data_IF_494965709754
#
_entry.id   IF_494965709754
#
_cell.length_a   1.000
_cell.length_b   1.000
_cell.length_c   1.000
_cell.angle_alpha   90.00
_cell.angle_beta   90.00
_cell.angle_gamma   90.00
#
_symmetry.space_group_name_H-M   'P 1'
#
loop_
_entity.id
_entity.type
_entity.pdbx_description
1 polymer ?
#
# COMPACT_ATOMS: atom_id res chain seq x y z
N UNK A 1 5.57 23.50 -16.12
CA UNK A 1 6.07 23.04 -15.38
C UNK A 1 4.87 22.31 -15.25
N UNK A 2 4.73 20.98 -15.05
CA UNK A 2 3.74 20.08 -14.75
C UNK A 2 3.72 19.97 -13.49
N UNK A 3 1.85 20.76 -12.97
CA UNK A 3 2.26 20.95 -11.30
C UNK A 3 2.00 19.57 -10.69
N UNK A 4 2.70 19.22 -9.36
CA UNK A 4 2.78 18.00 -8.74
C UNK A 4 1.60 17.41 -8.66
N UNK A 5 0.27 17.92 -8.54
CA UNK A 5 -0.82 16.98 -8.58
C UNK A 5 -1.37 16.43 -10.11
N UNK A 6 -0.66 16.75 -11.20
CA UNK A 6 -1.30 16.49 -12.65
C UNK A 6 -0.06 15.20 -12.54
N UNK A 7 0.93 15.59 -12.35
CA UNK A 7 1.99 14.20 -11.91
C UNK A 7 1.44 13.09 -11.32
N UNK A 8 1.20 13.28 -9.97
CA UNK A 8 0.16 11.83 -9.25
C UNK A 8 -0.76 11.46 -9.86
N UNK A 9 -1.72 12.64 -10.35
CA UNK A 9 -2.66 12.18 -11.67
C UNK A 9 -2.29 11.13 -12.57
N UNK A 10 -1.18 11.25 -13.31
CA UNK A 10 -0.60 10.60 -14.61
C UNK A 10 0.01 9.29 -13.72
N UNK A 11 0.15 9.20 -13.02
CA UNK A 11 1.33 8.34 -12.31
C UNK A 11 -0.01 7.25 -12.04
N UNK A 12 -0.93 7.60 -11.41
CA UNK A 12 -2.61 6.51 -11.36
C UNK A 12 -2.74 5.89 -12.39
N UNK A 13 -3.58 7.05 -13.46
CA UNK A 13 -3.88 6.52 -15.00
C UNK A 13 -2.73 5.64 -15.90
N UNK A 14 -1.44 5.67 -15.64
CA UNK A 14 -0.83 4.76 -16.34
C UNK A 14 -0.44 3.66 -15.61
N UNK A 15 -1.33 2.98 -14.52
CA UNK A 15 -1.72 2.01 -14.10
C UNK A 15 -2.56 1.30 -14.25
N UNK A 16 -3.31 2.02 -14.73
CA UNK A 16 -4.67 1.44 -15.87
C UNK A 16 -4.10 0.73 -16.47
N UNK A 17 -3.30 1.15 -17.84
CA UNK A 17 -2.48 0.48 -19.03
C UNK A 17 -1.92 -0.59 -18.24
N UNK A 18 -1.79 -0.91 -17.69
CA UNK A 18 -0.61 -2.04 -16.56
C UNK A 18 -1.12 -3.09 -16.35
N UNK A 19 -2.18 -3.00 -15.37
CA UNK A 19 -2.79 -3.87 -14.77
C UNK A 19 -4.09 -4.03 -15.15
N UNK A 20 -4.06 -5.76 -15.49
CA UNK A 20 -4.94 -6.60 -16.28
C UNK A 20 -5.96 -6.68 -15.83
N UNK A 21 -6.69 -6.40 -14.15
CA UNK A 21 -7.22 -7.13 -13.42
C UNK A 21 -7.45 -8.29 -13.14
N UNK A 22 -6.94 -8.38 -12.11
CA UNK A 22 -6.66 -9.61 -11.62
C UNK A 22 -7.41 -10.33 -10.83
N UNK A 23 -8.64 -11.18 -10.17
CA UNK A 23 -8.61 -11.30 -9.15
C UNK A 23 -7.71 -12.74 -8.82
N UNK A 24 -7.15 -12.67 -7.75
CA UNK A 24 -5.90 -13.77 -7.39
C UNK A 24 -5.14 -13.95 -8.30
N UNK A 25 -4.57 -13.29 -8.91
CA UNK A 25 -3.40 -13.59 -9.86
C UNK A 25 -2.23 -14.14 -8.69
N UNK A 26 -1.94 -15.71 -9.44
CA UNK A 26 -1.57 -16.38 -8.36
C UNK A 26 -0.32 -16.47 -7.59
N UNK A 27 0.46 -14.98 -7.78
CA UNK A 27 1.78 -14.98 -7.18
C UNK A 27 1.89 -14.75 -5.67
N UNK A 28 0.87 -14.33 -4.96
CA UNK A 28 0.33 -13.56 -3.94
C UNK A 28 -0.27 -14.33 -2.68
N UNK A 29 -0.77 -15.21 -3.45
CA UNK A 29 -1.68 -16.22 -3.03
C UNK A 29 -1.17 -17.31 -2.12
N UNK A 30 0.36 -17.80 -2.70
CA UNK A 30 0.97 -18.82 -1.49
C UNK A 30 1.99 -18.44 -0.80
N UNK A 31 2.50 -17.18 -0.43
CA UNK A 31 3.84 -16.72 0.01
C UNK A 31 3.79 -16.59 1.09
N UNK A 32 2.82 -16.01 1.81
CA UNK A 32 2.35 -15.36 3.72
C UNK A 32 1.31 -15.60 4.01
N UNK A 33 -0.04 -15.89 3.07
CA UNK A 33 -1.47 -15.82 2.99
C UNK A 33 -1.90 -16.27 4.10
N UNK A 34 -1.57 -17.17 4.83
CA UNK A 34 -2.08 -17.85 6.29
C UNK A 34 -1.59 -17.39 7.79
N UNK A 35 -0.34 -16.97 7.03
CA UNK A 35 0.35 -15.76 8.43
C UNK A 35 -0.28 -14.41 8.43
N UNK A 36 -0.68 -13.73 7.37
CA UNK A 36 -1.56 -12.04 7.60
C UNK A 36 -2.86 -12.53 7.91
N UNK A 37 -3.94 -13.88 7.44
CA UNK A 37 -4.69 -14.55 7.64
C UNK A 37 -4.99 -13.91 9.12
N UNK A 38 -4.10 -15.19 9.89
CA UNK A 38 -4.40 -15.21 11.19
C UNK A 38 -3.60 -13.53 12.02
N UNK A 39 -3.07 -13.36 11.43
CA UNK A 39 -2.42 -11.53 11.91
C UNK A 39 -3.93 -10.66 12.29
N UNK A 40 -4.68 -10.67 10.79
CA UNK A 40 -5.60 -10.13 10.69
C UNK A 40 -7.08 -10.31 11.41
N UNK A 41 -7.43 -11.48 11.78
CA UNK A 41 -8.08 -12.36 12.60
C UNK A 41 -7.67 -11.91 14.35
N UNK A 42 -6.62 -11.49 14.53
CA UNK A 42 -5.82 -11.31 15.85
C UNK A 42 -6.14 -10.24 15.94
N UNK A 43 -6.14 -8.99 14.96
CA UNK A 43 -6.15 -7.33 15.37
C UNK A 43 -6.77 -6.72 14.69
N UNK A 44 -7.87 -6.99 13.55
CA UNK A 44 -8.62 -6.10 12.83
C UNK A 44 -9.85 -5.77 14.18
N UNK A 45 -10.48 -4.86 14.24
CA UNK A 45 -11.04 -4.19 14.95
C UNK A 45 -11.52 -2.63 14.83
N UNK A 46 -12.85 -2.12 15.43
CA UNK A 46 -13.99 -1.05 15.30
C UNK A 46 -14.40 -1.49 14.31
N UNK A 47 -15.13 -0.01 13.91
CA UNK A 47 -16.58 -0.50 13.08
C UNK A 47 -16.41 -0.10 11.94
N UNK A 48 -15.22 0.59 11.13
CA UNK A 48 -15.41 1.22 9.77
C UNK A 48 -13.61 0.71 9.21
N UNK A 49 -13.40 0.12 8.25
CA UNK A 49 -12.35 -0.66 7.78
C UNK A 49 -11.70 0.59 6.54
N UNK A 50 -11.05 1.02 6.31
CA UNK A 50 -10.56 1.32 4.68
C UNK A 50 -9.45 0.31 4.32
N UNK A 51 -9.86 -0.41 3.20
CA UNK A 51 -8.92 -1.19 2.73
C UNK A 51 -8.46 -0.15 1.33
N UNK A 52 -7.09 -0.04 1.11
CA UNK A 52 -6.59 0.79 -0.24
C UNK A 52 -5.90 -0.18 -1.52
N UNK A 53 -6.34 -0.04 -2.25
CA UNK A 53 -5.77 -1.18 -3.23
C UNK A 53 -6.74 -2.79 -3.36
N UNK A 54 -7.60 -2.12 -3.18
CA UNK A 54 -8.55 -3.83 -3.10
C UNK A 54 -8.92 -4.19 -4.14
N UNK A 55 -8.15 -3.77 -5.08
CA UNK A 55 -8.18 -4.93 -6.71
C UNK A 55 -9.13 -5.55 -6.83
N UNK A 56 -9.48 -6.99 -7.13
CA UNK A 56 -10.18 -7.94 -7.37
C UNK A 56 -11.20 -8.42 -6.01
N UNK A 57 -10.63 -7.39 -4.82
CA UNK A 57 -11.57 -7.91 -3.56
C UNK A 57 -11.31 -8.70 -2.62
N UNK A 58 -9.73 -9.87 -2.72
CA UNK A 58 -9.39 -10.62 -2.31
C UNK A 58 -9.30 -10.88 -1.00
N UNK A 59 -8.99 -9.40 -0.08
CA UNK A 59 -8.63 -8.89 0.95
C UNK A 59 -10.14 -8.69 1.41
N UNK A 60 -10.43 -8.34 0.87
CA UNK A 60 -11.80 -7.62 1.20
C UNK A 60 -13.04 -8.50 1.59
N UNK A 61 -12.61 -9.58 0.77
CA UNK A 61 -13.58 -10.88 1.55
C UNK A 61 -13.36 -11.53 2.47
N UNK A 62 -12.31 -11.25 2.38
CA UNK A 62 -11.87 -12.13 3.71
C UNK A 62 -11.55 -11.13 5.19
N UNK A 63 -11.90 -10.56 4.83
CA UNK A 63 -12.24 -9.18 6.13
C UNK A 63 -13.76 -8.85 6.30
N UNK A 64 -14.25 -9.36 5.51
CA UNK A 64 -16.21 -9.59 4.96
C UNK A 64 -16.43 -10.29 5.80
N UNK A 65 -15.96 -11.52 5.26
CA UNK A 65 -16.19 -13.13 6.19
C UNK A 65 -15.98 -12.70 7.62
N UNK A 66 -15.15 -11.68 8.04
CA UNK A 66 -15.13 -11.86 9.68
C UNK A 66 -16.08 -11.56 10.37
N UNK A 67 -16.81 -10.52 9.62
CA UNK A 67 -17.99 -10.33 10.32
C UNK A 67 -17.63 -9.10 11.30
N UNK A 68 -16.58 -8.10 11.08
CA UNK A 68 -16.04 -7.37 12.16
C UNK A 68 -16.42 -6.42 12.23
N UNK A 69 -16.36 -5.48 10.65
CA UNK A 69 -16.87 -4.27 10.57
C UNK A 69 -18.32 -3.93 10.34
N UNK A 70 -18.39 -2.76 10.65
CA UNK A 70 -20.23 -2.17 10.10
C UNK A 70 -20.13 -1.74 8.85
N UNK A 71 -18.98 -1.46 8.50
CA UNK A 71 -18.85 -0.73 7.04
C UNK A 71 -17.47 -1.00 6.46
N UNK A 72 -16.70 -1.08 5.52
CA UNK A 72 -15.55 -1.66 4.37
C UNK A 72 -15.59 -0.41 3.43
N UNK A 73 -14.69 0.44 3.89
CA UNK A 73 -14.61 1.12 2.40
C UNK A 73 -13.52 0.68 1.21
N UNK A 74 -13.79 0.72 0.28
CA UNK A 74 -12.68 -0.13 -0.99
C UNK A 74 -12.33 1.32 -1.78
N UNK A 75 -10.96 1.28 -1.67
CA UNK A 75 -10.54 2.15 -2.79
C UNK A 75 -9.55 1.46 -3.34
N UNK A 76 -9.66 2.14 -4.89
CA UNK A 76 -9.28 1.62 -5.99
C UNK A 76 -9.13 2.35 -6.96
N UNK A 77 -7.68 2.12 -7.85
CA UNK A 77 -7.49 3.70 -9.68
C UNK A 77 -8.12 2.91 -10.30
N UNK A 78 -8.64 1.51 -10.57
CA UNK A 78 -9.51 1.22 -11.48
C UNK A 78 -10.67 0.77 -10.55
N UNK A 79 -11.92 0.55 -11.97
CA UNK A 79 -13.28 0.52 -11.29
C UNK A 79 -13.22 -0.84 -10.88
N UNK A 80 -14.95 -1.04 -10.23
CA UNK A 80 -15.01 -1.82 -9.51
C UNK A 80 -15.33 -3.46 -11.13
N UNK A 81 -15.82 -2.74 -11.93
CA UNK A 81 -16.23 -3.21 -13.44
C UNK A 81 -14.76 -4.06 -13.69
N UNK A 82 -14.16 -3.03 -13.93
CA UNK A 82 -12.10 -3.46 -14.15
C UNK A 82 -11.87 -4.64 -13.46
N UNK A 83 -12.36 -4.24 -12.39
CA UNK A 83 -11.31 -5.85 -11.02
C UNK A 83 -12.32 -6.49 -10.77
N UNK A 84 -13.77 -6.88 -11.56
CA UNK A 84 -15.01 -7.77 -11.59
C UNK A 84 -15.36 -8.12 -10.13
N UNK A 85 -15.00 -6.89 -9.45
CA UNK A 85 -14.86 -6.93 -7.64
C UNK A 85 -16.47 -6.71 -7.15
N UNK A 86 -17.50 -6.60 -7.92
CA UNK A 86 -18.48 -7.08 -7.33
C UNK A 86 -19.32 -8.38 -7.78
N UNK A 87 -18.42 -9.16 -8.83
CA UNK A 87 -18.51 -10.61 -9.10
C UNK A 87 -18.17 -11.35 -8.21
N UNK A 88 -16.51 -10.66 -7.73
CA UNK A 88 -16.07 -11.69 -6.76
C UNK A 88 -16.89 -11.91 -5.58
N UNK A 89 -16.87 -10.55 -4.86
CA UNK A 89 -17.30 -10.49 -3.61
C UNK A 89 -19.41 -11.24 -3.59
N UNK A 90 -20.03 -11.00 -4.26
CA UNK A 90 -21.85 -11.05 -4.77
C UNK A 90 -22.33 -9.61 -4.02
N UNK A 91 -23.66 -9.91 -4.66
CA UNK A 91 -24.42 -8.46 -4.81
C UNK A 91 -25.11 -8.44 -2.97
N UNK A 92 -24.78 -9.30 -2.40
CA UNK A 92 -24.95 -9.39 -0.78
C UNK A 92 -23.75 -8.22 0.08
N UNK A 93 -22.94 -8.65 -0.15
CA UNK A 93 -21.49 -7.64 0.32
C UNK A 93 -21.46 -6.58 0.19
N UNK A 94 -22.77 -5.50 -0.96
CA UNK A 94 -23.02 -4.32 -1.41
C UNK A 94 -23.67 -3.30 0.61
N UNK A 95 -23.86 -4.29 1.73
CA UNK A 95 -24.96 -3.66 2.65
C UNK A 95 -23.85 -3.23 3.14
N UNK A 96 -22.53 -3.90 3.64
CA UNK A 96 -21.34 -3.78 4.37
C UNK A 96 -19.98 -2.53 3.51
N UNK A 97 -20.06 -3.14 2.89
CA UNK A 97 -18.68 -2.92 1.47
C UNK A 97 -19.50 -1.66 0.68
N UNK A 98 -18.35 -0.55 0.35
CA UNK A 98 -18.62 0.67 -0.29
C UNK A 98 -17.09 0.47 -1.17
N UNK A 99 -17.64 0.93 -2.59
CA UNK A 99 -16.20 0.66 -3.40
C UNK A 99 -16.36 2.14 -4.17
N UNK A 100 -14.90 2.99 -3.78
CA UNK A 100 -14.54 4.03 -4.19
C UNK A 100 -13.57 4.31 -5.25
N UNK A 101 -14.01 4.63 -6.86
CA UNK A 101 -13.01 4.47 -7.53
C UNK A 101 -11.88 5.95 -7.48
N UNK A 102 -10.83 6.10 -7.65
CA UNK A 102 -10.36 7.08 -6.82
C UNK A 102 -9.00 7.56 -8.29
N UNK A 103 -9.15 8.93 -8.49
CA UNK A 103 -8.28 9.12 -9.36
C UNK A 103 -6.75 10.35 -8.80
N UNK A 104 -7.00 10.14 -7.61
CA UNK A 104 -6.13 10.60 -6.46
C UNK A 104 -6.13 10.57 -5.35
N UNK A 105 -4.98 11.21 -4.34
CA UNK A 105 -4.51 10.80 -2.80
C UNK A 105 -5.26 11.27 -1.79
N UNK A 106 -6.42 12.65 -2.05
CA UNK A 106 -6.94 13.21 -0.80
C UNK A 106 -8.08 12.50 -0.28
N UNK A 107 -8.66 11.43 -1.03
CA UNK A 107 -9.66 10.48 -0.41
C UNK A 107 -11.00 11.31 0.06
N UNK A 108 -11.66 12.61 -0.39
CA UNK A 108 -11.86 13.04 -0.57
C UNK A 108 -13.77 12.75 -0.48
N UNK A 109 -14.11 11.81 -0.77
CA UNK A 109 -15.51 11.01 -0.38
C UNK A 109 -15.54 10.60 0.54
N UNK A 110 -14.42 10.36 1.79
CA UNK A 110 -14.11 9.38 2.91
C UNK A 110 -14.22 11.25 4.10
N UNK A 111 -14.94 10.78 4.79
CA UNK A 111 -15.35 11.91 5.93
C UNK A 111 -13.99 11.95 7.09
N UNK A 112 -13.74 12.89 7.75
CA UNK A 112 -12.79 12.53 8.34
C UNK A 112 -13.35 12.53 9.75
N UNK A 113 -12.32 11.85 10.75
CA UNK A 113 -12.29 11.20 11.68
C UNK A 113 -13.14 9.98 11.51
N UNK A 114 -13.69 9.42 10.87
CA UNK A 114 -14.73 7.85 10.61
C UNK A 114 -13.69 7.14 10.76
N UNK A 115 -12.72 6.77 10.09
CA UNK A 115 -11.59 5.41 10.35
C UNK A 115 -11.13 4.84 11.40
N UNK A 116 -11.57 3.35 11.73
CA UNK A 116 -10.96 2.67 12.64
C UNK A 116 -9.54 1.86 12.72
N UNK A 117 -9.89 1.49 11.44
CA UNK A 117 -8.43 0.77 10.77
C UNK A 117 -8.38 1.16 8.97
N UNK A 118 -7.49 0.53 8.90
CA UNK A 118 -6.62 1.21 7.45
C UNK A 118 -5.85 -0.34 7.35
N UNK A 119 -6.03 -0.61 6.17
CA UNK A 119 -5.59 -1.72 5.48
C UNK A 119 -4.74 -1.79 3.70
N UNK A 120 -3.38 -1.87 4.12
CA UNK A 120 -2.79 -1.90 2.40
C UNK A 120 -2.13 -2.89 2.35
N UNK A 121 -2.14 -3.88 1.12
CA UNK A 121 -1.18 -4.93 1.34
C UNK A 121 -1.05 -4.99 -0.48
N UNK A 122 0.33 -5.03 -0.81
CA UNK A 122 0.62 -5.17 -2.34
C UNK A 122 0.48 -3.62 -3.25
N UNK A 123 0.57 -2.82 -2.70
CA UNK A 123 -0.11 -1.61 -3.38
C UNK A 123 0.84 -0.41 -3.25
N UNK A 124 1.44 0.00 -2.19
CA UNK A 124 2.33 0.88 -1.64
C UNK A 124 3.41 0.56 -2.36
N UNK A 125 3.60 -0.70 -2.73
CA UNK A 125 4.95 -1.15 -3.33
C UNK A 125 5.06 -0.23 -4.89
N UNK A 126 3.84 0.05 -5.37
CA UNK A 126 3.41 0.73 -6.82
C UNK A 126 2.81 1.98 -6.78
N UNK A 127 3.08 2.16 -5.35
CA UNK A 127 3.23 4.62 -5.50
C UNK A 127 3.75 4.97 -5.25
N UNK A 128 4.86 6.10 -5.86
CA UNK A 128 5.99 6.66 -5.86
C UNK A 128 5.69 7.37 -4.30
N UNK A 129 6.67 7.68 -3.76
CA UNK A 129 6.99 8.28 -2.74
C UNK A 129 6.65 9.73 -2.53
N UNK A 130 6.10 10.67 -3.60
CA UNK A 130 5.53 11.81 -3.12
C UNK A 130 4.35 11.18 -2.78
N UNK A 131 3.43 10.48 -3.71
CA UNK A 131 1.81 9.77 -3.60
C UNK A 131 1.96 9.07 -2.66
N UNK A 132 3.19 8.06 -1.72
CA UNK A 132 2.76 7.63 -0.77
C UNK A 132 2.81 9.15 0.90
N UNK A 133 3.41 10.23 0.40
CA UNK A 133 3.71 11.06 1.55
C UNK A 133 2.28 11.70 1.12
N UNK A 134 1.58 11.87 0.15
CA UNK A 134 -0.02 12.17 -0.06
C UNK A 134 -1.01 11.26 0.82
N UNK A 135 -0.63 10.69 0.63
CA UNK A 135 -1.99 9.36 0.87
C UNK A 135 -1.84 9.21 2.65
N UNK A 136 -0.53 8.87 3.17
CA UNK A 136 -0.43 9.33 4.30
C UNK A 136 -0.98 10.51 5.24
N UNK A 137 -0.71 11.38 4.40
CA UNK A 137 -1.51 12.58 5.21
C UNK A 137 -2.57 12.54 5.10
N UNK A 138 -3.31 12.75 3.80
CA UNK A 138 -4.73 12.24 3.52
C UNK A 138 -5.54 11.52 4.66
N UNK A 139 -4.60 10.22 4.82
CA UNK A 139 -5.26 9.38 6.21
C UNK A 139 -4.94 9.77 7.55
N UNK A 140 -4.19 10.54 7.56
CA UNK A 140 -4.26 11.31 8.53
C UNK A 140 -5.62 12.14 9.10
N UNK A 141 -6.15 13.17 8.48
CA UNK A 141 -7.46 13.28 8.51
C UNK A 141 -8.60 12.26 8.43
N UNK A 142 -8.74 11.48 7.83
CA UNK A 142 -9.89 10.66 7.90
C UNK A 142 -9.43 9.53 8.94
N UNK A 143 -8.54 9.03 9.76
CA UNK A 143 -8.39 8.03 11.06
C UNK A 143 -8.92 9.14 11.94
N UNK A 144 -9.58 8.40 12.60
CA UNK A 144 -9.96 8.89 14.36
C UNK A 144 -8.73 8.49 15.19
N UNK A 145 -9.09 9.07 16.21
CA UNK A 145 -8.16 8.52 17.25
C UNK A 145 -7.83 7.24 17.78
N UNK A 146 -6.77 6.63 17.69
CA UNK A 146 -6.87 5.51 18.21
C UNK A 146 -6.73 4.36 16.80
N UNK A 147 -6.87 5.03 15.36
CA UNK A 147 -7.11 4.34 14.46
C UNK A 147 -5.72 3.65 14.30
N UNK A 148 -5.95 2.40 13.52
CA UNK A 148 -4.76 1.30 13.45
C UNK A 148 -4.48 1.48 11.66
N UNK A 149 -3.12 1.44 11.41
CA UNK A 149 -3.08 1.40 9.98
C UNK A 149 -2.05 0.49 9.69
N UNK A 150 -2.55 -0.46 8.58
CA UNK A 150 -1.40 -1.96 8.63
C UNK A 150 -1.04 -1.97 6.81
N UNK A 151 -0.32 -1.63 6.97
CA UNK A 151 0.97 -0.87 5.18
C UNK A 151 1.73 -1.83 4.84
N UNK A 152 1.68 -2.53 3.83
CA UNK A 152 3.03 -3.17 3.19
C UNK A 152 3.16 -2.17 2.24
N UNK A 153 5.00 -2.16 1.84
CA UNK A 153 5.25 -1.65 1.29
C UNK A 153 6.88 -2.13 0.41
N UNK A 154 7.19 -2.02 -0.59
CA UNK A 154 8.50 -1.88 -0.86
C UNK A 154 9.97 -2.38 0.09
N UNK A 155 10.60 -2.97 0.64
CA UNK A 155 12.08 -2.64 0.94
C UNK A 155 13.19 -3.03 -0.02
N UNK A 156 13.98 -2.64 -0.49
CA UNK A 156 14.95 -3.85 -1.26
C UNK A 156 16.09 -4.43 -0.27
N UNK A 157 16.17 -3.99 0.54
CA UNK A 157 17.35 -4.97 1.91
C UNK A 157 16.63 -6.18 2.33
N UNK A 158 15.60 -5.71 3.42
CA UNK A 158 14.54 -7.05 2.76
C UNK A 158 14.11 -7.63 1.89
N UNK A 159 14.15 -7.37 0.88
CA UNK A 159 13.85 -8.36 -0.39
C UNK A 159 15.21 -9.03 -0.61
N UNK A 160 16.56 -8.45 -0.48
CA UNK A 160 17.44 -8.89 -0.80
C UNK A 160 18.13 -10.28 0.23
N UNK A 161 17.45 -9.62 1.10
CA UNK A 161 18.38 -11.01 2.01
C UNK A 161 17.11 -11.85 2.74
N UNK A 162 15.93 -12.21 1.94
CA UNK A 162 14.94 -13.19 1.72
C UNK A 162 15.23 -13.50 0.41
N UNK A 163 15.86 -13.22 -0.52
CA UNK A 163 15.72 -13.92 -1.83
C UNK A 163 17.23 -13.68 -2.51
N UNK A 164 18.39 -13.81 -2.24
CA UNK A 164 19.56 -13.33 -2.46
C UNK A 164 20.04 -13.63 -3.80
N UNK A 165 19.21 -14.58 -4.25
CA UNK A 165 19.38 -14.87 -5.78
C UNK A 165 18.88 -13.85 -6.95
N UNK A 166 18.58 -12.92 -5.98
CA UNK A 166 17.22 -12.14 -7.30
C UNK A 166 17.90 -10.98 -7.03
N UNK A 167 19.28 -10.85 -6.75
CA UNK A 167 20.21 -9.74 -6.25
C UNK A 167 20.47 -9.23 -7.73
N UNK A 168 21.16 -9.97 -8.54
CA UNK A 168 21.69 -9.36 -10.08
C UNK A 168 20.58 -8.90 -10.49
N UNK A 169 18.80 -9.17 -10.75
CA UNK A 169 17.75 -8.85 -11.23
C UNK A 169 17.23 -7.74 -10.45
N UNK A 170 17.42 -7.37 -9.30
CA UNK A 170 17.85 -5.84 -8.69
C UNK A 170 18.27 -5.04 -9.02
N UNK A 171 19.84 -5.33 -8.79
CA UNK A 171 21.34 -4.75 -9.91
C UNK A 171 20.80 -4.26 -11.03
N UNK A 172 19.97 -5.24 -12.07
CA UNK A 172 19.65 -4.68 -13.18
C UNK A 172 18.85 -3.47 -13.65
N UNK A 173 18.12 -3.56 -12.39
CA UNK A 173 16.89 -2.21 -12.10
C UNK A 173 17.13 -0.79 -11.31
N UNK A 174 18.08 -1.23 -10.37
CA UNK A 174 19.17 -0.07 -9.64
C UNK A 174 19.42 1.21 -10.62
N UNK A 175 19.43 2.14 -10.76
CA UNK A 175 20.40 3.12 -11.56
C UNK A 175 22.07 3.16 -11.04
N UNK A 176 22.74 2.46 -10.50
CA UNK A 176 23.92 1.86 -10.56
C UNK A 176 24.02 1.02 -9.08
N UNK A 177 25.11 0.36 -9.73
CA UNK A 177 25.76 -0.95 -8.59
C UNK A 177 26.16 -0.09 -7.10
N UNK A 178 26.63 1.15 -7.20
CA UNK A 178 26.72 2.15 -6.40
C UNK A 178 25.63 2.37 -5.16
N UNK A 179 25.07 2.32 -5.94
CA UNK A 179 23.62 2.34 -4.95
C UNK A 179 22.89 1.59 -4.12
N UNK A 180 23.51 0.08 -4.28
CA UNK A 180 23.08 -0.73 -3.33
C UNK A 180 23.93 -1.22 -2.13
N UNK A 181 25.08 -0.73 -2.38
CA UNK A 181 26.36 -0.61 -0.70
C UNK A 181 25.44 0.76 -0.06
N UNK A 182 25.53 1.73 -0.44
CA UNK A 182 24.93 2.81 -0.11
C UNK A 182 23.79 3.41 0.41
N UNK A 183 22.58 2.20 0.50
CA UNK A 183 20.66 2.19 0.97
C UNK A 183 21.13 2.05 2.45
N UNK A 184 22.14 1.78 2.79
CA UNK A 184 23.14 2.34 4.51
C UNK A 184 23.13 3.62 4.70
N UNK A 185 23.39 4.29 3.88
CA UNK A 185 23.50 5.82 4.13
C UNK A 185 22.68 6.91 4.26
N UNK A 186 22.92 7.38 5.44
CA UNK A 186 21.41 8.59 5.45
C UNK A 186 21.10 9.87 4.46
N UNK A 187 22.28 9.83 3.63
CA UNK A 187 22.43 11.28 2.92
C UNK A 187 21.48 10.52 1.39
N UNK A 188 21.74 9.10 1.25
CA UNK A 188 20.44 8.48 0.41
C UNK A 188 19.19 8.70 0.80
N UNK A 189 18.74 8.68 1.97
CA UNK A 189 17.33 9.04 2.40
C UNK A 189 16.93 10.48 1.93
N UNK A 190 17.84 11.33 2.06
CA UNK A 190 18.01 13.25 2.25
C UNK A 190 17.51 12.70 -0.17
N UNK A 191 18.20 12.59 -0.35
CA UNK A 191 17.95 12.19 -1.75
C UNK A 191 16.76 11.71 -2.36
N UNK A 192 16.29 10.50 -1.41
CA UNK A 192 15.43 9.71 -2.06
C UNK A 192 14.14 10.46 -2.00
N UNK A 193 13.87 11.61 -0.83
CA UNK A 193 13.10 12.04 -0.58
C UNK A 193 12.87 14.03 -1.31
N UNK A 194 14.06 13.84 -1.79
CA UNK A 194 14.24 15.27 -2.62
C UNK A 194 14.12 14.66 -4.18
N UNK A 195 14.47 13.65 -4.40
CA UNK A 195 13.69 13.12 -5.58
C UNK A 195 12.36 12.48 -5.77
N UNK A 196 11.49 13.25 -6.35
CA UNK A 196 10.01 13.49 -6.70
C UNK A 196 9.34 11.37 -6.92
N UNK A 197 10.13 10.94 -7.39
CA UNK A 197 9.93 9.93 -7.67
C UNK A 197 10.21 8.29 -7.75
N UNK A 198 11.03 8.57 -6.25
CA UNK A 198 12.19 7.31 -5.46
C UNK A 198 12.83 7.07 -6.66
N UNK A 199 13.07 5.52 -6.61
CA UNK A 199 13.80 4.73 -6.99
C UNK A 199 12.37 3.46 -7.76
N UNK A 200 12.60 4.38 -9.04
CA UNK A 200 11.26 3.25 -9.42
C UNK A 200 12.36 2.31 -10.34
N UNK A 201 11.97 1.04 -10.61
CA UNK A 201 12.02 0.03 -11.01
C UNK A 201 11.29 0.53 -12.70
N UNK A 202 12.14 0.66 -13.53
CA UNK A 202 11.59 0.86 -15.04
C UNK A 202 11.01 -0.36 -15.74
N UNK A 203 10.86 -1.27 -15.06
CA UNK A 203 10.03 -2.41 -15.61
C UNK A 203 8.59 -2.26 -14.97
N UNK A 204 7.71 -2.59 -16.17
CA UNK A 204 6.29 -3.08 -16.51
C UNK A 204 5.94 -3.94 -14.77
N UNK A 205 5.20 -4.10 -14.20
CA UNK A 205 4.42 -2.63 -13.38
C UNK A 205 5.18 -2.11 -12.39
N UNK A 206 5.27 -0.60 -12.50
CA UNK A 206 5.93 0.28 -11.59
C UNK A 206 6.50 -0.41 -10.67
N UNK A 207 7.29 -0.31 -10.05
CA UNK A 207 7.92 -0.55 -8.31
C UNK A 207 8.91 0.22 -7.53
N UNK A 208 8.21 0.86 -7.29
CA UNK A 208 9.15 1.95 -5.75
C UNK A 208 9.90 1.04 -4.64
N UNK A 209 10.56 1.13 -4.77
CA UNK A 209 11.55 0.85 -3.26
C UNK A 209 11.97 2.33 -2.80
N UNK A 210 10.76 2.05 -1.50
CA UNK A 210 10.55 3.55 -0.52
C UNK A 210 11.79 2.68 0.88
N UNK A 211 11.91 1.76 1.17
CA UNK A 211 12.64 1.37 2.32
C UNK A 211 11.86 1.76 3.89
N UNK A 212 12.30 0.92 4.55
CA UNK A 212 11.92 1.01 5.76
C UNK A 212 12.17 2.23 6.68
N UNK A 213 13.22 2.75 6.43
CA UNK A 213 13.48 4.13 7.03
C UNK A 213 12.84 5.26 6.47
N UNK A 214 12.76 4.95 5.03
CA UNK A 214 11.82 6.11 4.26
C UNK A 214 10.56 6.40 4.80
N UNK A 215 9.65 5.55 4.75
CA UNK A 215 8.63 5.17 5.43
C UNK A 215 8.67 5.52 6.56
N UNK A 216 9.39 5.11 7.41
CA UNK A 216 8.82 5.49 9.03
C UNK A 216 9.36 7.23 8.90
N UNK A 217 10.16 7.83 7.93
CA UNK A 217 9.94 9.07 8.42
C UNK A 217 8.88 9.44 7.80
N UNK A 218 7.94 8.79 6.40
CA UNK A 218 6.74 9.89 5.95
C UNK A 218 5.50 9.50 7.27
N UNK A 219 5.59 8.19 8.29
CA UNK A 219 4.99 7.92 9.00
C UNK A 219 4.46 9.16 9.86
N UNK A 220 6.19 9.44 10.76
CA UNK A 220 6.45 10.10 12.06
C UNK A 220 6.14 11.97 11.34
N UNK A 221 6.38 12.54 10.05
CA UNK A 221 5.94 13.92 10.00
C UNK A 221 4.61 14.13 9.74
N UNK A 222 3.80 12.50 9.09
CA UNK A 222 2.46 13.25 9.52
C UNK A 222 1.53 12.50 11.09
N UNK A 223 2.60 12.80 11.67
CA UNK A 223 1.81 12.59 13.14
C UNK A 223 1.50 11.12 13.67
N UNK A 224 2.08 10.33 12.93
CA UNK A 224 1.35 8.89 13.30
C UNK A 224 2.53 8.53 14.55
N UNK A 225 2.29 7.40 15.09
CA UNK A 225 2.97 6.92 16.19
C UNK A 225 3.18 5.71 15.31
N UNK A 226 4.70 5.18 15.31
CA UNK A 226 4.80 3.75 15.07
C UNK A 226 4.48 2.54 16.30
N UNK A 227 4.29 1.60 15.70
CA UNK A 227 3.80 0.05 16.73
C UNK A 227 4.27 -0.63 16.38
N UNK A 228 4.49 -1.22 15.11
CA UNK A 228 5.85 -1.75 14.66
C UNK A 228 6.16 -1.80 13.37
N UNK A 229 7.87 -1.56 13.50
CA UNK A 229 8.31 -1.12 12.01
C UNK A 229 8.10 -2.35 10.90
N UNK A 230 7.84 -3.23 11.25
CA UNK A 230 7.65 -4.52 10.54
C UNK A 230 7.09 -5.57 11.51
N UNK A 231 6.05 -5.90 10.86
CA UNK A 231 4.74 -7.26 11.95
C UNK A 231 5.75 -9.09 11.44
N UNK A 232 6.52 -8.49 10.38
CA UNK A 232 7.77 -9.56 10.23
C UNK A 232 6.61 -10.98 9.78
N UNK A 233 5.81 -10.96 8.85
CA UNK A 233 4.87 -11.79 8.69
C UNK A 233 5.32 -11.72 6.71
N UNK A 234 5.74 -11.09 6.43
CA UNK A 234 5.97 -10.99 4.54
C UNK A 234 7.62 -11.28 4.71
N UNK A 235 8.34 -12.10 3.89
CA UNK A 235 9.49 -12.30 3.86
C UNK A 235 10.22 -11.06 3.07
N UNK A 236 9.42 -10.75 2.20
CA UNK A 236 10.07 -9.88 1.10
C UNK A 236 9.90 -8.21 0.91
N UNK A 237 9.08 -7.48 1.67
CA UNK A 237 8.00 -6.80 1.88
C UNK A 237 7.80 -6.74 3.64
N UNK A 238 8.15 -5.27 4.36
CA UNK A 238 7.75 -5.14 5.54
C UNK A 238 6.17 -4.78 5.35
N UNK A 239 5.70 -5.02 6.40
CA UNK A 239 4.14 -4.92 7.18
C UNK A 239 4.50 -3.91 8.18
N UNK A 240 3.81 -2.46 7.69
CA UNK A 240 4.01 -1.83 9.53
C UNK A 240 3.14 -1.57 9.90
N UNK A 241 2.97 -1.74 10.99
CA UNK A 241 1.87 -0.73 12.40
C UNK A 241 1.93 0.24 12.44
N UNK A 242 1.07 1.13 12.23
CA UNK A 242 1.22 2.46 13.41
C UNK A 242 0.11 2.89 13.98
N UNK A 243 -0.05 4.08 14.28
CA UNK A 243 -1.38 4.36 15.04
C UNK A 243 -2.15 6.09 14.72
N UNK A 244 -3.39 6.38 14.81
CA UNK A 244 -3.08 8.21 14.82
C UNK A 244 -3.04 8.28 16.06
#
# INVERSE_FOLDING_TARGET
>A
MIEKKDKLKQDLAAFEKVWHGGYFTGYSKKRNQKGLESYLKSNLRGDTLLEIGCGGGQWTKFIYELGIFKKIICVDVLSAEHNKFWENLGEESKQTIEYLHIDNFELSDIENESLDYVFSYDVFCHISLSGTNEYIKSLYLKCRKNCNLLIMYADPRKYLKSEPENRDHLIKYLPSRKFIYRLSDKTLIKDALSDSDGLQNNSEPRWFWIGIDVFKQIILKNQFKIIKEDIDIDKTNPISLFVK
#
